data_IF_516397853666
#
_entry.id   IF_516397853666
#
_cell.length_a   1.000
_cell.length_b   1.000
_cell.length_c   1.000
_cell.angle_alpha   90.00
_cell.angle_beta   90.00
_cell.angle_gamma   90.00
#
_symmetry.space_group_name_H-M   'P 1'
#
loop_
_entity.id
_entity.type
_entity.pdbx_description
1 polymer ?
#
# COMPACT_ATOMS: atom_id res chain seq x y z
N UNK A 1 -24.18 -13.75 -20.76
CA UNK A 1 -23.06 -14.46 -20.98
C UNK A 1 -21.78 -13.87 -20.49
N UNK A 2 -21.38 -13.27 -21.12
CA UNK A 2 -19.84 -13.12 -20.91
C UNK A 2 -19.80 -12.11 -19.82
N UNK A 3 -21.09 -11.34 -19.19
CA UNK A 3 -20.70 -10.70 -17.79
C UNK A 3 -20.34 -11.79 -16.57
N UNK A 4 -20.61 -12.63 -16.41
CA UNK A 4 -20.56 -13.48 -15.37
C UNK A 4 -19.05 -14.21 -14.81
N UNK A 5 -18.38 -13.79 -15.56
CA UNK A 5 -16.53 -14.19 -15.65
C UNK A 5 -15.55 -13.12 -15.19
N UNK A 6 -16.40 -11.87 -14.97
CA UNK A 6 -15.36 -10.17 -14.50
C UNK A 6 -15.12 -10.56 -13.20
N UNK A 7 -16.03 -11.49 -12.26
CA UNK A 7 -15.53 -11.37 -10.57
C UNK A 7 -14.15 -11.90 -10.74
N UNK A 8 -14.07 -13.14 -11.62
CA UNK A 8 -12.91 -13.92 -11.23
C UNK A 8 -11.48 -13.45 -12.05
N UNK A 9 -11.51 -12.45 -12.43
CA UNK A 9 -10.52 -11.52 -13.28
C UNK A 9 -9.92 -10.89 -11.75
N UNK A 10 -10.13 -10.88 -10.78
CA UNK A 10 -9.63 -11.16 -9.13
C UNK A 10 -8.26 -11.74 -9.13
N UNK A 11 -8.41 -13.03 -9.41
CA UNK A 11 -7.38 -13.82 -9.58
C UNK A 11 -6.27 -13.04 -10.29
N UNK A 12 -6.36 -12.66 -10.88
CA UNK A 12 -5.29 -12.28 -11.97
C UNK A 12 -4.42 -10.78 -11.45
N UNK A 13 -5.63 -9.82 -11.06
CA UNK A 13 -5.02 -9.00 -9.93
C UNK A 13 -3.51 -9.42 -9.21
N UNK A 14 -3.94 -10.38 -8.26
CA UNK A 14 -2.44 -11.08 -7.99
C UNK A 14 -1.78 -11.68 -8.59
N UNK A 15 -2.20 -12.77 -9.73
CA UNK A 15 -1.31 -13.52 -10.73
C UNK A 15 -0.38 -12.94 -11.17
N UNK A 16 -0.55 -11.51 -12.06
CA UNK A 16 0.07 -11.10 -12.97
C UNK A 16 1.53 -10.39 -12.60
N UNK A 17 1.72 -9.35 -11.26
CA UNK A 17 2.68 -9.47 -10.55
C UNK A 17 3.09 -10.18 -9.55
N UNK A 18 2.59 -11.41 -9.09
CA UNK A 18 3.45 -12.51 -8.93
C UNK A 18 4.28 -12.95 -9.66
N UNK A 19 3.76 -13.45 -11.24
CA UNK A 19 4.76 -13.79 -12.09
C UNK A 19 5.66 -12.98 -12.72
N UNK A 20 5.17 -11.95 -12.14
CA UNK A 20 6.42 -10.03 -13.17
C UNK A 20 7.40 -10.67 -11.86
N UNK A 21 7.56 -10.96 -10.45
CA UNK A 21 8.23 -11.04 -9.08
C UNK A 21 8.55 -12.57 -9.98
N UNK A 22 8.12 -13.76 -9.86
CA UNK A 22 8.73 -15.29 -10.34
C UNK A 22 9.65 -15.23 -11.58
N UNK A 23 9.52 -14.54 -12.30
CA UNK A 23 10.22 -14.11 -13.53
C UNK A 23 11.92 -13.42 -13.47
N UNK A 24 11.47 -12.32 -12.95
CA UNK A 24 12.72 -11.37 -12.21
C UNK A 24 13.35 -11.98 -11.41
N UNK A 25 12.95 -12.80 -10.84
CA UNK A 25 13.95 -13.67 -9.20
C UNK A 25 14.13 -14.55 -9.86
N UNK A 26 14.23 -15.63 -10.94
CA UNK A 26 14.58 -17.25 -11.37
C UNK A 26 15.56 -16.29 -12.21
N UNK A 27 14.72 -15.65 -13.58
CA UNK A 27 15.65 -15.27 -14.85
C UNK A 27 15.94 -13.92 -15.18
N UNK A 28 16.12 -13.08 -14.15
CA UNK A 28 16.16 -11.99 -13.90
C UNK A 28 17.71 -11.98 -14.62
N UNK A 29 18.07 -12.54 -13.69
CA UNK A 29 19.74 -12.55 -14.12
C UNK A 29 20.55 -12.62 -15.17
N UNK A 30 19.66 -13.49 -15.86
CA UNK A 30 20.18 -13.13 -17.52
C UNK A 30 19.48 -12.34 -18.48
N UNK A 31 18.56 -11.51 -18.26
CA UNK A 31 17.87 -10.37 -18.95
C UNK A 31 18.72 -8.58 -19.02
N UNK A 32 18.44 -8.27 -19.71
CA UNK A 32 18.65 -7.02 -19.58
C UNK A 32 18.23 -5.96 -18.40
N UNK A 33 18.44 -4.90 -17.74
CA UNK A 33 17.45 -4.19 -17.36
C UNK A 33 16.19 -3.69 -18.00
N UNK A 34 16.36 -3.67 -19.58
CA UNK A 34 15.15 -2.85 -20.16
C UNK A 34 14.15 -3.89 -20.27
N UNK A 35 14.48 -4.95 -20.03
CA UNK A 35 13.71 -6.61 -19.87
C UNK A 35 12.92 -6.54 -18.62
N UNK A 36 13.84 -6.45 -17.61
CA UNK A 36 13.70 -6.66 -16.25
C UNK A 36 12.35 -5.70 -15.73
N UNK A 37 12.63 -3.87 -15.84
CA UNK A 37 11.85 -3.02 -15.47
C UNK A 37 10.53 -3.15 -16.28
N UNK A 38 10.90 -3.47 -17.81
CA UNK A 38 9.55 -3.53 -18.79
C UNK A 38 8.95 -4.69 -18.26
N UNK A 39 8.95 -6.13 -17.92
CA UNK A 39 8.33 -7.28 -17.08
C UNK A 39 7.59 -6.77 -15.80
N UNK A 40 8.64 -5.80 -15.10
CA UNK A 40 7.71 -5.53 -13.75
C UNK A 40 6.64 -4.40 -13.78
N UNK A 41 7.13 -2.96 -14.74
CA UNK A 41 5.71 -2.29 -15.34
C UNK A 41 4.83 -2.64 -15.86
N UNK A 42 5.02 -3.55 -16.96
CA UNK A 42 3.99 -4.61 -17.79
C UNK A 42 2.98 -5.28 -16.50
N UNK A 43 3.36 -5.80 -15.69
CA UNK A 43 2.73 -6.63 -14.68
C UNK A 43 2.02 -5.81 -13.41
N UNK A 44 2.40 -4.71 -13.28
CA UNK A 44 2.12 -3.93 -12.66
C UNK A 44 0.61 -3.10 -13.00
N UNK A 45 1.04 -2.38 -14.75
CA UNK A 45 0.21 -1.65 -15.14
C UNK A 45 -0.96 -2.50 -15.80
N UNK A 46 -0.56 -3.82 -15.63
CA UNK A 46 -1.99 -5.01 -16.01
C UNK A 46 -2.69 -5.08 -14.98
N UNK A 47 -1.98 -5.26 -13.57
CA UNK A 47 -2.65 -5.01 -12.60
C UNK A 47 -3.53 -4.26 -12.24
N UNK A 48 -3.52 -2.55 -12.32
CA UNK A 48 -4.04 -1.83 -13.16
C UNK A 48 -5.51 -1.58 -13.83
N UNK A 49 -4.92 -1.73 -15.15
CA UNK A 49 -6.08 -2.24 -16.22
C UNK A 49 -7.41 -3.23 -15.57
N UNK A 50 -6.77 -4.00 -14.96
CA UNK A 50 -8.24 -5.55 -14.16
C UNK A 50 -8.83 -4.88 -13.10
N UNK A 51 -8.10 -3.96 -11.92
CA UNK A 51 -8.66 -3.00 -11.32
C UNK A 51 -9.36 -2.52 -11.49
N UNK A 52 -9.56 -1.69 -12.73
CA UNK A 52 -10.28 -0.73 -13.64
C UNK A 52 -11.41 -1.57 -13.88
N UNK A 53 -11.11 -2.79 -14.41
CA UNK A 53 -12.40 -3.47 -15.17
C UNK A 53 -13.16 -3.89 -13.74
N UNK A 54 -12.42 -4.26 -12.71
CA UNK A 54 -13.32 -4.87 -11.39
C UNK A 54 -14.28 -3.41 -10.62
N UNK A 55 -13.59 -2.31 -10.92
CA UNK A 55 -14.42 -0.98 -10.62
C UNK A 55 -15.53 -1.05 -11.77
N UNK A 56 -15.32 -0.87 -12.92
CA UNK A 56 -16.61 -0.99 -14.25
C UNK A 56 -17.47 -2.21 -13.90
N UNK A 57 -16.82 -3.28 -13.66
CA UNK A 57 -17.95 -4.09 -13.35
C UNK A 57 -18.78 -3.55 -12.29
N UNK A 58 -18.19 -3.11 -11.04
CA UNK A 58 -19.07 -3.24 -9.78
C UNK A 58 -20.29 -2.01 -10.29
N UNK A 59 -19.21 -0.91 -10.75
CA UNK A 59 -20.69 0.18 -11.13
C UNK A 59 -21.65 -0.37 -11.91
N UNK A 60 -21.33 -1.69 -12.54
CA UNK A 60 -22.72 -1.74 -13.79
C UNK A 60 -23.59 -2.71 -12.51
N UNK A 61 -23.03 -3.60 -11.63
CA UNK A 61 -23.40 -4.29 -10.58
C UNK A 61 -24.18 -3.59 -9.46
N UNK A 62 -24.94 -2.13 -9.65
CA UNK A 62 -25.00 -1.60 -8.36
C UNK A 62 -24.37 -1.51 -7.13
N UNK A 63 -23.06 -1.51 -7.38
CA UNK A 63 -22.04 -1.84 -6.26
C UNK A 63 -21.99 -2.78 -5.08
N UNK A 64 -23.11 -4.03 -5.48
CA UNK A 64 -22.91 -5.11 -5.03
C UNK A 64 -22.00 -6.03 -4.90
N UNK A 65 -21.10 -5.88 -3.79
CA UNK A 65 -20.06 -6.91 -3.43
C UNK A 65 -20.15 -8.18 -3.54
N UNK A 66 -19.33 -8.86 -4.21
CA UNK A 66 -18.78 -10.18 -4.56
C UNK A 66 -17.81 -10.95 -4.14
N UNK A 67 -18.15 -12.01 -3.39
CA UNK A 67 -17.23 -13.15 -2.88
C UNK A 67 -17.27 -14.11 -4.47
N UNK A 68 -15.42 -14.33 -4.46
CA UNK A 68 -15.03 -15.01 -5.49
C UNK A 68 -14.40 -16.31 -4.87
N UNK A 69 -14.78 -17.45 -5.03
CA UNK A 69 -13.88 -18.74 -5.42
C UNK A 69 -12.79 -18.85 -6.17
N UNK A 70 -11.33 -19.17 -6.30
CA UNK A 70 -10.58 -18.91 -7.54
C UNK A 70 -10.42 -20.04 -7.57
N UNK A 71 -10.66 -20.38 -9.01
CA UNK A 71 -11.13 -21.33 -10.00
C UNK A 71 -9.90 -22.69 -10.11
N UNK A 72 -8.51 -22.25 -9.21
CA UNK A 72 -7.79 -23.37 -8.83
C UNK A 72 -7.64 -23.30 -7.43
N UNK A 73 -8.66 -22.87 -6.31
CA UNK A 73 -8.06 -23.70 -5.29
C UNK A 73 -9.42 -24.05 -4.34
N UNK A 74 -9.43 -25.48 -4.82
CA UNK A 74 -10.87 -25.96 -3.79
C UNK A 74 -10.41 -25.95 -2.14
N UNK A 75 -10.31 -24.88 -1.25
CA UNK A 75 -10.39 -24.23 -0.17
C UNK A 75 -9.44 -24.05 0.20
N UNK A 76 -8.71 -23.87 1.41
CA UNK A 76 -7.44 -24.02 1.71
C UNK A 76 -6.59 -24.65 2.97
N UNK A 77 -7.74 -24.61 4.18
CA UNK A 77 -7.52 -24.69 5.80
C UNK A 77 -8.20 -26.27 5.63
N UNK A 78 -8.51 -27.53 5.76
CA UNK A 78 -9.21 -27.97 6.49
C UNK A 78 -9.23 -28.97 7.67
N UNK A 79 -9.37 -28.72 8.88
CA UNK A 79 -9.43 -29.31 9.95
C UNK A 79 -10.23 -30.37 10.66
N UNK A 80 -10.62 -31.46 10.64
CA UNK A 80 -11.55 -32.56 10.73
C UNK A 80 -12.62 -32.28 9.84
N UNK A 81 -14.22 -32.40 10.36
CA UNK A 81 -14.97 -32.40 9.04
C UNK A 81 -15.75 -30.98 9.87
N UNK A 82 -15.25 -30.48 10.73
CA UNK A 82 -16.06 -29.18 10.98
C UNK A 82 -15.20 -27.37 10.99
N UNK A 83 -14.13 -27.37 10.53
CA UNK A 83 -13.61 -26.54 10.44
C UNK A 83 -12.83 -26.29 8.37
N UNK A 84 -13.70 -25.31 8.00
CA UNK A 84 -13.45 -25.31 6.59
C UNK A 84 -12.81 -23.96 6.65
N UNK A 85 -11.74 -23.10 6.15
CA UNK A 85 -11.08 -21.91 6.05
C UNK A 85 -10.63 -22.36 4.39
N UNK A 86 -11.89 -21.24 3.78
CA UNK A 86 -11.67 -21.37 2.45
C UNK A 86 -10.56 -20.43 1.86
N UNK A 87 -9.96 -20.41 0.67
CA UNK A 87 -9.01 -19.15 -0.27
C UNK A 87 -9.95 -18.23 -0.87
N UNK A 88 -10.93 -16.84 -0.63
CA UNK A 88 -11.75 -16.26 -0.72
C UNK A 88 -11.07 -15.17 -1.17
N UNK A 89 -11.54 -14.30 -2.53
CA UNK A 89 -11.41 -12.89 -2.91
C UNK A 89 -12.67 -12.16 -2.64
N UNK A 90 -12.63 -11.34 -2.17
CA UNK A 90 -13.95 -9.89 -1.79
C UNK A 90 -13.60 -8.76 -3.43
N UNK A 91 -14.90 -8.72 -3.80
CA UNK A 91 -14.55 -7.20 -4.75
C UNK A 91 -15.49 -6.36 -4.61
N UNK A 92 -15.85 -5.58 -3.46
CA UNK A 92 -16.60 -4.58 -3.21
C UNK A 92 -15.83 -3.26 -3.17
N UNK A 93 -16.57 -2.14 -2.64
CA UNK A 93 -16.22 -1.12 -3.14
C UNK A 93 -14.56 -0.38 -2.42
N UNK A 94 -14.63 -0.78 -1.02
CA UNK A 94 -13.23 -0.75 0.05
C UNK A 94 -12.26 -1.50 -1.05
N UNK A 95 -12.51 -3.10 -1.28
CA UNK A 95 -11.19 -3.89 -2.02
C UNK A 95 -10.92 -3.11 -3.44
N UNK A 96 -12.01 -2.78 -4.11
CA UNK A 96 -11.83 -2.32 -5.56
C UNK A 96 -10.83 -0.87 -5.42
N UNK A 97 -11.27 0.24 -4.43
CA UNK A 97 -10.72 1.18 -4.38
C UNK A 97 -9.11 1.40 -3.92
N UNK A 98 -9.22 0.49 -2.89
CA UNK A 98 -7.59 -0.14 -2.57
C UNK A 98 -7.23 -0.72 -3.57
N UNK A 99 -7.59 -2.05 -4.50
CA UNK A 99 -6.74 -2.48 -5.87
C UNK A 99 -6.59 -0.95 -6.58
N UNK A 100 -7.20 -0.44 -6.75
CA UNK A 100 -7.00 1.15 -7.53
C UNK A 100 -5.49 1.78 -7.21
N UNK A 101 -5.96 2.17 -5.87
CA UNK A 101 -4.83 2.56 -5.08
C UNK A 101 -2.93 2.29 -5.37
N UNK A 102 -3.43 0.59 -4.42
CA UNK A 102 -2.10 0.09 -4.55
C UNK A 102 -1.46 -0.31 -6.24
N UNK A 103 -2.71 -0.47 -6.95
CA UNK A 103 -1.80 -0.58 -8.49
C UNK A 103 -1.40 0.35 -8.81
N UNK A 104 -2.43 1.23 -9.32
CA UNK A 104 -1.74 2.47 -9.84
C UNK A 104 -0.75 3.39 -8.76
N UNK A 105 -0.63 3.36 -7.93
CA UNK A 105 0.79 4.32 -7.46
C UNK A 105 1.65 3.39 -7.03
N UNK A 106 1.10 1.92 -6.82
CA UNK A 106 2.35 0.92 -7.72
C UNK A 106 3.24 1.12 -9.20
N UNK A 107 2.42 1.16 -9.98
CA UNK A 107 2.81 1.30 -11.65
C UNK A 107 3.23 2.73 -12.02
N UNK A 108 3.04 3.86 -11.13
CA UNK A 108 4.02 5.20 -10.95
C UNK A 108 5.21 4.69 -10.43
N UNK A 109 5.33 4.28 -9.33
CA UNK A 109 6.76 3.70 -8.71
C UNK A 109 7.26 2.75 -9.32
N UNK A 110 7.10 1.97 -9.94
CA UNK A 110 7.50 0.53 -11.03
C UNK A 110 8.34 1.57 -11.99
N UNK A 111 7.09 2.56 -12.72
CA UNK A 111 8.10 3.35 -13.84
C UNK A 111 9.37 4.31 -13.66
N UNK A 112 9.19 4.67 -12.10
CA UNK A 112 10.07 5.71 -11.30
C UNK A 112 11.40 4.94 -11.02
N UNK A 113 11.30 4.10 -10.66
CA UNK A 113 12.61 2.86 -10.31
C UNK A 113 12.96 2.68 -11.53
N UNK A 114 12.80 2.46 -12.72
CA UNK A 114 13.22 2.09 -14.12
C UNK A 114 14.58 3.14 -14.32
N UNK A 115 13.90 4.43 -13.96
CA UNK A 115 14.78 5.47 -14.08
C UNK A 115 15.84 5.14 -12.96
N UNK A 116 15.32 5.34 -11.57
CA UNK A 116 16.36 5.60 -10.57
C UNK A 116 17.46 4.27 -10.50
N UNK A 117 16.67 3.26 -10.55
CA UNK A 117 17.94 1.86 -10.08
C UNK A 117 18.75 1.73 -11.65
N UNK A 118 18.61 2.48 -12.59
CA UNK A 118 19.80 2.35 -13.37
C UNK A 118 20.96 1.97 -13.17
N UNK A 119 21.75 0.77 -13.98
CA UNK A 119 23.10 0.76 -13.44
C UNK A 119 23.81 0.01 -11.90
N UNK A 120 22.37 -0.31 -11.37
CA UNK A 120 22.98 -0.88 -9.99
C UNK A 120 22.62 -2.45 -10.23
N UNK A 121 23.77 -3.22 -10.09
CA UNK A 121 24.21 -4.46 -10.21
C UNK A 121 23.38 -5.80 -9.93
N UNK A 122 22.08 -5.09 -8.90
CA UNK A 122 21.04 -5.76 -8.25
C UNK A 122 19.67 -5.57 -8.73
N UNK A 123 19.56 -5.03 -10.22
CA UNK A 123 19.06 -4.43 -10.49
C UNK A 123 17.19 -5.80 -10.89
N UNK A 124 17.69 -6.36 -10.65
CA UNK A 124 16.77 -7.70 -11.19
C UNK A 124 16.38 -7.91 -10.11
N UNK A 125 16.67 -7.92 -8.41
CA UNK A 125 16.62 -8.39 -7.54
C UNK A 125 15.56 -7.48 -6.87
N UNK A 126 16.14 -5.88 -7.09
CA UNK A 126 14.85 -5.21 -6.97
C UNK A 126 13.24 -4.89 -7.41
N UNK A 127 13.45 -5.14 -8.76
CA UNK A 127 12.12 -5.50 -9.32
C UNK A 127 11.35 -6.67 -9.35
N UNK A 128 11.95 -7.67 -8.65
CA UNK A 128 11.72 -9.17 -8.18
C UNK A 128 11.18 -8.60 -6.79
N UNK A 129 11.41 -7.79 -5.92
CA UNK A 129 10.87 -7.62 -4.63
C UNK A 129 9.43 -6.57 -4.97
N UNK A 130 9.93 -5.33 -5.67
CA UNK A 130 8.97 -4.54 -5.84
C UNK A 130 7.81 -5.57 -6.66
N UNK A 131 7.79 -5.66 -7.46
CA UNK A 131 6.18 -7.21 -7.74
C UNK A 131 6.21 -7.83 -6.61
N UNK A 132 6.65 -8.78 -5.61
CA UNK A 132 6.32 -9.57 -4.47
C UNK A 132 5.72 -8.31 -4.05
N UNK A 133 6.11 -7.37 -3.57
CA UNK A 133 5.57 -6.33 -2.46
C UNK A 133 3.88 -6.18 -3.35
N UNK A 134 4.03 -5.48 -3.91
CA UNK A 134 2.23 -5.52 -4.70
C UNK A 134 1.58 -6.52 -5.26
N UNK A 135 2.06 -7.55 -5.44
CA UNK A 135 1.26 -8.83 -4.95
C UNK A 135 0.80 -9.26 -3.58
N UNK A 136 1.51 -9.15 -2.49
CA UNK A 136 1.26 -9.42 -1.56
C UNK A 136 0.07 -8.68 -0.91
N UNK A 137 0.49 -6.97 -1.30
CA UNK A 137 -0.46 -5.99 -0.92
C UNK A 137 -1.37 -6.17 -1.40
N UNK A 138 -1.61 -7.07 -2.77
CA UNK A 138 -3.10 -7.20 -3.30
C UNK A 138 -3.79 -8.25 -3.01
N UNK A 139 -3.42 -9.66 -2.21
CA UNK A 139 -3.92 -10.13 -1.56
C UNK A 139 -4.34 -9.76 -0.24
N UNK A 140 -3.59 -8.63 0.63
CA UNK A 140 -3.99 -7.72 1.69
C UNK A 140 -5.35 -7.59 1.81
N UNK A 141 -5.74 -6.89 0.39
CA UNK A 141 -6.72 -5.63 0.37
C UNK A 141 -7.93 -7.01 -0.15
N UNK A 142 -7.79 -8.01 -0.95
CA UNK A 142 -8.74 -8.65 -1.80
C UNK A 142 -9.12 -9.63 -1.09
N UNK A 143 -8.57 -10.06 0.43
CA UNK A 143 -9.15 -11.20 0.97
C UNK A 143 -10.17 -11.10 1.56
N UNK A 144 -10.87 -12.04 1.67
CA UNK A 144 -12.44 -12.58 2.41
C UNK A 144 -12.73 -13.03 4.05
N UNK A 145 -11.46 -13.27 4.57
CA UNK A 145 -11.22 -14.01 5.68
C UNK A 145 -9.74 -12.68 6.25
N UNK A 146 -9.41 -12.68 7.55
CA UNK A 146 -9.08 -13.06 8.42
C UNK A 146 -7.55 -13.14 8.51
N UNK A 147 -7.23 -14.48 8.22
CA UNK A 147 -6.05 -15.34 7.80
C UNK A 147 -5.60 -15.00 6.65
N UNK A 148 -6.52 -14.87 5.44
CA UNK A 148 -5.64 -14.23 3.91
C UNK A 148 -5.24 -12.77 3.92
N UNK A 149 -5.92 -12.26 4.97
CA UNK A 149 -5.43 -10.84 5.61
C UNK A 149 -3.92 -10.49 5.80
N UNK A 150 -4.09 -11.83 7.12
CA UNK A 150 -2.69 -11.70 7.79
C UNK A 150 -1.71 -12.64 6.60
N UNK A 151 -1.73 -13.30 5.79
CA UNK A 151 -0.68 -13.35 4.84
C UNK A 151 -0.31 -12.85 3.59
N UNK A 152 -1.14 -11.63 3.20
CA UNK A 152 -0.69 -10.46 2.55
C UNK A 152 -0.33 -9.54 3.70
N UNK A 153 -0.48 -9.58 4.82
CA UNK A 153 0.20 -8.62 5.84
C UNK A 153 1.64 -8.94 6.19
N UNK A 154 2.29 -10.21 6.50
CA UNK A 154 3.11 -10.99 6.59
C UNK A 154 4.15 -10.99 5.54
N UNK A 155 3.16 -11.28 4.00
CA UNK A 155 4.16 -10.83 3.07
C UNK A 155 4.16 -9.51 2.74
N UNK A 156 3.99 -8.86 2.92
CA UNK A 156 4.05 -6.79 2.65
C UNK A 156 5.07 -6.75 3.86
N UNK A 157 5.09 -7.33 5.43
CA UNK A 157 6.25 -7.10 6.20
C UNK A 157 7.13 -7.80 5.27
N UNK A 158 7.63 -9.01 4.95
CA UNK A 158 9.00 -9.52 3.98
C UNK A 158 9.25 -8.67 3.45
N UNK A 159 8.28 -8.42 2.26
CA UNK A 159 8.66 -7.39 1.16
C UNK A 159 9.44 -6.15 1.87
N UNK A 160 9.12 -5.64 2.55
CA UNK A 160 9.51 -4.49 2.95
C UNK A 160 10.80 -4.80 4.28
N UNK A 161 11.18 -5.68 4.48
CA UNK A 161 12.62 -6.09 4.84
C UNK A 161 13.28 -6.61 3.55
N UNK A 162 13.21 -7.01 2.80
CA UNK A 162 13.83 -7.22 1.62
C UNK A 162 14.35 -5.90 0.72
N UNK A 163 13.27 -4.74 0.96
CA UNK A 163 13.46 -3.59 -0.23
C UNK A 163 14.29 -2.50 0.78
N UNK A 164 14.17 -2.42 2.19
CA UNK A 164 14.74 -1.40 3.07
C UNK A 164 16.15 -2.18 3.37
N UNK A 165 16.57 -3.64 3.17
CA UNK A 165 17.98 -4.43 3.21
C UNK A 165 18.48 -4.61 2.12
N UNK A 166 17.61 -3.92 0.72
CA UNK A 166 18.40 -4.36 -0.54
C UNK A 166 19.89 -3.95 -0.82
N UNK A 167 20.44 -2.52 -0.09
CA UNK A 167 22.11 -2.48 -0.21
C UNK A 167 22.29 -3.05 0.83
N UNK A 168 22.12 -3.92 1.13
CA UNK A 168 22.99 -4.52 2.36
C UNK A 168 24.57 -4.96 2.07
N UNK A 169 25.47 -4.81 0.40
CA UNK A 169 26.69 -4.91 0.21
C UNK A 169 27.22 -3.77 0.21
N UNK A 170 27.01 -2.64 0.37
CA UNK A 170 27.46 -1.38 0.22
C UNK A 170 28.31 -0.76 0.97
N UNK A 171 29.70 -0.56 0.72
CA UNK A 171 31.23 -0.14 1.91
C UNK A 171 30.76 0.68 2.71
N UNK A 172 31.79 1.30 3.26
CA UNK A 172 31.98 2.04 4.52
C UNK A 172 31.02 1.95 6.00
N UNK A 173 30.42 0.60 5.76
CA UNK A 173 29.61 0.55 7.24
C UNK A 173 27.87 0.79 6.40
N UNK A 174 27.56 1.25 4.96
CA UNK A 174 26.16 1.74 4.93
C UNK A 174 25.86 0.61 4.79
N UNK A 175 25.77 -0.84 4.20
CA UNK A 175 25.26 -1.75 4.31
C UNK A 175 24.89 -2.22 5.73
N UNK A 176 25.55 -2.43 6.59
CA UNK A 176 25.09 -2.80 8.07
C UNK A 176 24.02 -2.06 8.63
N UNK A 177 23.88 -0.35 7.95
CA UNK A 177 23.04 0.78 8.46
C UNK A 177 21.62 0.27 7.87
N UNK A 178 21.70 -0.54 6.87
CA UNK A 178 20.50 -0.95 6.06
C UNK A 178 19.78 -2.12 6.33
N UNK A 179 21.02 -2.94 6.74
CA UNK A 179 20.51 -4.17 7.55
C UNK A 179 19.85 -3.91 8.49
N UNK A 180 20.49 -3.03 9.44
CA UNK A 180 19.86 -2.86 10.91
C UNK A 180 18.88 -2.19 10.79
N UNK A 181 18.65 -1.39 10.49
CA UNK A 181 17.31 -1.10 9.60
C UNK A 181 16.03 -1.60 9.28
N UNK A 182 16.34 -2.45 8.42
CA UNK A 182 15.03 -3.58 8.12
C UNK A 182 15.25 -4.57 9.18
N UNK A 183 16.18 -4.53 9.65
CA UNK A 183 15.78 -5.56 11.72
C UNK A 183 15.32 -5.09 12.40
N UNK A 184 15.26 -4.04 12.37
CA UNK A 184 14.61 -2.78 13.03
C UNK A 184 12.73 -2.85 12.79
N UNK A 185 12.70 -2.49 11.53
CA UNK A 185 11.51 -2.23 10.92
C UNK A 185 10.80 -3.70 11.26
N UNK A 186 11.37 -4.97 11.23
CA UNK A 186 10.94 -6.21 10.99
C UNK A 186 10.57 -6.95 12.25
N UNK A 187 11.43 -6.15 13.11
CA UNK A 187 11.04 -7.02 14.68
C UNK A 187 9.97 -5.98 15.29
N UNK A 188 9.63 -4.88 14.96
CA UNK A 188 8.52 -4.02 15.36
C UNK A 188 7.17 -4.58 14.83
N UNK A 189 7.07 -4.78 13.16
CA UNK A 189 6.09 -5.22 12.59
C UNK A 189 5.62 -6.50 13.14
N UNK A 190 6.81 -7.48 13.53
CA UNK A 190 6.27 -8.75 14.43
C UNK A 190 5.75 -8.67 15.59
N UNK A 191 6.20 -7.73 16.33
CA UNK A 191 5.30 -7.43 17.35
C UNK A 191 4.21 -6.45 17.10
N UNK A 192 3.64 -6.07 16.56
CA UNK A 192 2.54 -6.19 16.03
C UNK A 192 1.44 -7.53 15.21
N UNK A 193 2.38 -8.27 14.65
CA UNK A 193 2.10 -9.55 13.91
C UNK A 193 1.28 -10.59 15.54
N UNK A 194 2.26 -10.21 16.50
CA UNK A 194 1.91 -11.42 17.19
C UNK A 194 -0.03 -10.58 17.95
N UNK A 195 0.29 -9.60 18.09
CA UNK A 195 -0.98 -8.37 18.40
C UNK A 195 -2.67 -8.74 17.42
N UNK A 196 -1.86 -8.95 15.93
CA UNK A 196 -3.13 -9.41 15.40
C UNK A 196 -3.00 -10.93 14.97
N UNK A 197 -2.24 -11.93 15.51
CA UNK A 197 -2.27 -12.86 15.73
C UNK A 197 -3.66 -13.73 16.80
N UNK A 198 -3.19 -12.68 18.05
CA UNK A 198 -4.10 -13.25 19.19
C UNK A 198 -5.38 -12.65 18.86
N UNK A 199 -6.07 -11.28 17.85
CA UNK A 199 -6.95 -10.93 18.18
C UNK A 199 -7.62 -11.76 16.57
N UNK A 200 -7.37 -12.53 15.93
CA UNK A 200 -7.38 -13.52 15.00
C UNK A 200 -7.55 -14.87 15.55
N UNK A 201 -7.18 -15.46 16.20
CA UNK A 201 -7.64 -16.12 17.68
C UNK A 201 -8.91 -15.94 18.25
N UNK A 202 -8.81 -15.16 18.54
CA UNK A 202 -9.81 -14.55 19.48
C UNK A 202 -11.55 -14.57 18.58
N UNK A 203 -11.12 -13.74 17.43
CA UNK A 203 -12.57 -13.65 16.50
C UNK A 203 -12.81 -15.58 16.27
N UNK A 204 -11.88 -16.41 15.65
CA UNK A 204 -11.85 -18.00 15.94
C UNK A 204 -12.90 -18.38 16.88
N UNK A 205 -12.27 -18.15 18.52
CA UNK A 205 -12.61 -18.86 19.43
C UNK A 205 -14.16 -18.30 19.92
N UNK A 206 -14.64 -16.93 19.84
CA UNK A 206 -15.95 -16.34 19.92
C UNK A 206 -16.80 -16.77 18.78
N UNK A 207 -16.79 -16.65 17.36
CA UNK A 207 -17.24 -16.75 16.37
C UNK A 207 -17.26 -17.94 15.59
N UNK A 208 -16.44 -18.77 15.63
CA UNK A 208 -16.75 -19.75 14.80
C UNK A 208 -15.57 -19.85 13.20
N UNK A 209 -15.63 -18.68 13.01
CA UNK A 209 -15.32 -18.97 11.80
C UNK A 209 -14.44 -17.44 11.58
N UNK A 210 -13.59 -17.40 10.78
CA UNK A 210 -12.64 -16.39 9.92
C UNK A 210 -12.81 -15.21 8.78
N UNK A 211 -14.19 -15.68 8.12
CA UNK A 211 -14.42 -15.32 7.53
C UNK A 211 -14.97 -13.60 7.66
N UNK A 212 -15.08 -12.45 7.11
CA UNK A 212 -15.27 -10.91 7.25
C UNK A 212 -16.61 -11.16 7.75
N UNK A 213 -17.71 -11.31 6.88
CA UNK A 213 -19.17 -11.51 7.11
C UNK A 213 -19.86 -12.81 6.60
N UNK A 214 -20.73 -13.15 7.80
CA UNK A 214 -21.59 -14.55 7.68
C UNK A 214 -22.26 -14.48 6.11
N UNK A 215 -22.66 -15.74 5.74
CA UNK A 215 -23.33 -15.64 4.25
C UNK A 215 -25.35 -15.24 4.67
N UNK A 216 -25.61 -14.40 4.14
CA UNK A 216 -26.84 -13.67 4.60
C UNK A 216 -26.39 -12.46 5.06
N UNK A 217 -25.87 -12.06 5.53
CA UNK A 217 -25.19 -10.67 6.29
C UNK A 217 -25.26 -9.43 5.47
N UNK A 218 -26.09 -8.73 5.61
CA UNK A 218 -25.98 -7.59 4.73
C UNK A 218 -25.28 -6.99 5.71
N UNK A 219 -24.21 -6.45 5.30
CA UNK A 219 -23.22 -5.16 6.17
C UNK A 219 -24.00 -3.79 5.36
N UNK A 220 -25.12 -3.68 5.78
CA UNK A 220 -25.52 -1.60 5.83
C UNK A 220 -24.82 -0.99 7.47
N UNK A 221 -23.86 -0.62 7.24
CA UNK A 221 -23.63 -0.25 8.57
C UNK A 221 -24.44 1.29 8.66
N UNK A 222 -25.98 0.99 9.08
CA UNK A 222 -26.98 2.34 9.29
C UNK A 222 -25.86 3.52 10.08
N UNK A 223 -25.91 4.65 9.46
CA UNK A 223 -25.61 5.74 10.17
C UNK A 223 -26.56 5.90 11.20
N UNK A 224 -25.41 6.38 12.15
CA UNK A 224 -25.91 5.86 13.20
C UNK A 224 -27.30 6.84 13.58
N UNK A 225 -28.65 5.92 14.01
CA UNK A 225 -30.26 6.60 14.67
C UNK A 225 -30.23 6.23 15.78
N UNK A 226 -30.03 7.01 16.99
CA UNK A 226 -30.64 6.01 18.25
C UNK A 226 -32.09 5.58 18.76
N UNK A 227 -32.02 3.85 18.59
CA UNK A 227 -33.24 3.38 18.54
C UNK A 227 -32.88 1.46 19.09
N UNK A 228 -32.99 1.59 20.42
CA UNK A 228 -32.94 -0.05 20.59
C UNK A 228 -34.62 -0.67 20.40
N UNK A 229 -34.46 -1.36 19.50
CA UNK A 229 -35.42 -2.87 20.33
C UNK A 229 -34.95 -4.31 19.54
N UNK A 230 -34.64 -5.17 19.71
CA UNK A 230 -34.51 -6.62 19.02
C UNK A 230 -35.87 -7.35 19.37
N UNK A 231 -36.58 -7.53 18.77
CA UNK A 231 -37.88 -8.23 19.31
C UNK A 231 -38.10 -8.90 17.91
N UNK A 232 -38.46 -10.80 17.83
CA UNK A 232 -39.28 -11.10 16.48
C UNK A 232 -40.94 -11.22 16.92
N UNK A 233 -41.39 -10.91 15.96
CA UNK A 233 -42.92 -12.16 15.69
C UNK A 233 -43.14 -11.89 13.84
N UNK A 234 -43.75 -13.10 13.34
CA UNK A 234 -44.26 -13.30 12.01
C UNK A 234 -45.45 -12.56 12.18
N UNK A 235 -46.03 -12.25 10.96
CA UNK A 235 -47.52 -12.34 10.92
C UNK A 235 -48.08 -11.35 9.37
N UNK A 236 -48.88 -11.98 8.79
CA UNK A 236 -49.70 -11.01 8.01
C UNK A 236 -49.92 -9.68 7.62
N UNK A 237 -51.14 -9.17 6.69
CA UNK A 237 -51.52 -8.19 6.27
C UNK A 237 -52.29 -7.37 6.24
N UNK A 238 -52.59 -5.89 5.62
CA UNK A 238 -53.71 -5.35 5.50
C UNK A 238 -53.16 -4.20 4.50
N UNK A 239 -54.07 -3.26 4.13
CA UNK A 239 -53.78 -2.48 2.91
C UNK A 239 -54.18 -0.59 3.56
N UNK A 240 -54.07 0.32 2.18
CA UNK A 240 -54.44 1.59 2.54
C UNK A 240 -53.23 2.34 3.28
N UNK A 241 -52.78 4.00 2.71
CA UNK A 241 -53.39 4.56 1.81
C UNK A 241 -52.77 6.06 1.40
N UNK A 242 -52.90 6.17 -0.28
CA UNK A 242 -52.72 8.35 -0.84
C UNK A 242 -52.13 8.86 -0.12
N UNK A 243 -51.49 10.03 -1.08
CA UNK A 243 -51.21 11.02 -1.01
C UNK A 243 -49.50 11.54 -0.98
N UNK A 244 -49.38 12.65 -0.65
CA UNK A 244 -49.47 13.27 -2.29
C UNK A 244 -48.30 14.21 -2.43
N UNK A 245 -47.95 15.19 -3.56
CA UNK A 245 -46.60 15.42 -4.09
C UNK A 245 -46.51 17.41 -3.60
N UNK A 246 -45.00 17.75 -3.78
CA UNK A 246 -44.57 18.86 -4.23
C UNK A 246 -42.89 19.35 -4.22
N UNK A 247 -43.01 19.86 -5.51
CA UNK A 247 -41.95 20.64 -5.49
C UNK A 247 -42.05 22.23 -4.74
N UNK A 248 -41.06 23.08 -4.81
CA UNK A 248 -40.18 23.55 -5.81
C UNK A 248 -38.95 24.64 -4.84
N UNK A 249 -38.35 25.12 -5.40
CA UNK A 249 -37.35 26.59 -5.31
C UNK A 249 -37.10 26.68 -3.73
N UNK A 250 -35.92 27.78 -3.56
CA UNK A 250 -35.28 28.60 -3.70
C UNK A 250 -34.68 29.19 -3.10
N UNK A 251 -33.16 30.31 -2.76
CA UNK A 251 -32.56 30.66 -3.72
C UNK A 251 -31.22 31.67 -2.86
N UNK A 252 -30.43 32.34 -3.51
CA UNK A 252 -29.28 33.24 -2.98
C UNK A 252 -27.91 32.41 -2.16
N UNK A 253 -26.59 33.01 -1.76
CA UNK A 253 -26.64 34.29 -3.01
C UNK A 253 -24.58 34.58 -2.83
N UNK A 254 -23.97 35.18 -3.55
CA UNK A 254 -23.00 35.36 -3.89
C UNK A 254 -21.60 35.14 -2.76
N UNK A 255 -20.46 35.28 -3.17
CA UNK A 255 -19.70 36.23 -3.69
C UNK A 255 -18.21 35.07 -3.66
N UNK A 256 -17.66 35.15 -5.09
CA UNK A 256 -16.55 36.18 -5.91
C UNK A 256 -15.22 36.89 -5.30
N UNK A 257 -14.38 37.08 -5.90
CA UNK A 257 -13.37 36.32 -6.76
C UNK A 257 -12.17 36.97 -6.80
N UNK A 258 -11.51 35.97 -7.77
CA UNK A 258 -9.79 36.08 -9.05
C UNK A 258 -8.77 37.00 -8.38
N UNK A 259 -7.67 37.09 -8.71
CA UNK A 259 -6.93 36.41 -9.73
C UNK A 259 -5.48 37.03 -9.92
N UNK A 260 -4.57 36.47 -10.79
CA UNK A 260 -3.18 36.69 -11.25
C UNK A 260 -1.87 36.71 -10.26
N UNK A 261 -0.81 37.13 -10.43
CA UNK A 261 -0.17 36.21 -11.81
C UNK A 261 1.66 36.89 -12.38
N UNK A 262 2.40 36.25 -13.34
CA UNK A 262 3.28 36.87 -13.44
C UNK A 262 4.97 37.22 -12.60
N UNK A 263 6.34 36.21 -12.32
CA UNK A 263 7.51 36.81 -13.49
C UNK A 263 8.81 37.05 -12.50
N UNK A 264 9.76 36.84 -12.73
CA UNK A 264 10.80 36.34 -14.06
C UNK A 264 11.98 36.16 -13.05
N UNK A 265 13.37 35.67 -13.39
CA UNK A 265 14.55 35.46 -13.53
C UNK A 265 15.10 35.44 -11.99
N UNK A 266 16.49 35.84 -12.02
CA UNK A 266 17.31 35.13 -12.30
C UNK A 266 18.88 35.28 -11.40
N UNK A 267 19.91 34.33 -11.57
CA UNK A 267 21.80 34.94 -11.40
C UNK A 267 22.07 35.02 -10.12
N UNK A 268 23.37 34.79 -9.43
CA UNK A 268 25.02 34.04 -9.72
C UNK A 268 25.65 34.05 -9.16
N UNK A 269 27.04 33.30 -8.82
CA UNK A 269 28.50 33.97 -8.46
C UNK A 269 28.67 33.86 -6.79
N UNK A 270 29.99 33.27 -6.50
CA UNK A 270 30.99 32.83 -6.79
C UNK A 270 32.10 32.87 -5.62
N UNK A 271 33.60 31.66 -5.30
CA UNK A 271 34.65 31.75 -4.78
C UNK A 271 34.70 30.53 -3.82
N UNK A 272 35.76 29.80 -3.38
CA UNK A 272 36.90 30.05 -3.01
C UNK A 272 37.89 30.39 -2.46
N UNK A 273 39.13 30.54 -1.41
CA UNK A 273 39.86 29.34 -1.35
C UNK A 273 40.77 29.26 -0.14
N UNK A 274 41.52 28.79 0.56
CA UNK A 274 42.20 27.35 0.49
C UNK A 274 43.05 27.23 1.66
N UNK A 275 43.64 25.78 1.83
CA UNK A 275 44.57 25.06 2.82
C UNK A 275 44.30 24.88 4.22
N UNK A 276 44.75 24.14 4.83
CA UNK A 276 45.80 22.94 5.19
C UNK A 276 46.06 22.58 6.40
N UNK A 277 47.19 21.80 6.19
CA UNK A 277 47.69 20.91 7.81
C UNK A 277 47.09 19.57 8.32
N UNK A 278 47.78 19.26 9.01
CA UNK A 278 47.05 18.11 9.97
C UNK A 278 47.99 17.18 11.19
N UNK A 279 46.91 16.39 12.26
CA UNK A 279 47.51 15.71 13.13
C UNK A 279 46.34 14.92 13.95
N UNK A 280 46.70 13.76 14.13
CA UNK A 280 45.56 12.82 15.15
C UNK A 280 44.48 11.70 14.45
N UNK A 281 43.92 11.10 15.03
CA UNK A 281 43.15 10.04 14.51
C UNK A 281 42.10 9.62 15.55
N UNK A 282 41.04 9.28 14.67
CA UNK A 282 40.06 8.30 15.25
C UNK A 282 38.99 9.65 15.86
N UNK A 283 38.21 10.01 15.37
CA UNK A 283 36.38 9.99 15.39
C UNK A 283 35.70 10.72 14.44
N UNK A 284 34.29 10.17 14.51
CA UNK A 284 33.00 10.76 13.78
C UNK A 284 33.31 10.57 12.08
N UNK A 285 32.18 11.14 11.41
CA UNK A 285 31.18 10.63 10.05
C UNK A 285 32.09 11.75 9.29
N UNK A 286 32.79 12.32 8.90
CA UNK A 286 33.11 13.75 8.31
C UNK A 286 33.65 13.38 7.27
N UNK A 287 33.37 12.28 6.53
CA UNK A 287 34.25 11.63 5.05
C UNK A 287 32.97 10.97 4.18
N UNK A 288 31.22 11.51 4.39
CA UNK A 288 30.78 11.29 3.34
C UNK A 288 30.11 12.65 3.05
N UNK A 289 30.63 12.81 1.61
CA UNK A 289 29.80 14.02 1.15
C UNK A 289 28.27 13.95 1.10
N UNK A 290 27.78 14.89 1.11
CA UNK A 290 26.29 15.16 1.46
C UNK A 290 25.06 14.78 0.38
N UNK A 291 25.71 15.12 -0.21
CA UNK A 291 24.96 14.27 -1.95
C UNK A 291 24.36 12.60 -1.75
N UNK A 292 25.95 12.02 -1.18
CA UNK A 292 26.07 10.68 -1.19
C UNK A 292 25.09 9.77 0.70
N UNK A 293 24.60 11.10 1.27
CA UNK A 293 23.52 11.12 2.36
C UNK A 293 22.20 10.77 1.58
N UNK A 294 21.48 9.60 2.02
CA UNK A 294 20.10 9.95 1.73
C UNK A 294 19.11 11.18 2.95
N UNK A 295 18.17 10.71 2.26
CA UNK A 295 17.60 11.99 2.65
C UNK A 295 17.79 12.15 4.46
N UNK A 296 17.17 10.77 4.87
CA UNK A 296 17.50 10.93 6.39
C UNK A 296 18.68 11.39 6.72
N UNK A 297 19.86 11.13 6.45
CA UNK A 297 21.14 11.67 6.49
C UNK A 297 21.35 12.62 6.20
N UNK A 298 21.15 13.54 5.21
CA UNK A 298 21.04 14.82 4.92
C UNK A 298 20.00 15.70 6.42
N UNK A 299 18.59 15.03 6.35
CA UNK A 299 18.35 16.18 7.49
C UNK A 299 19.05 15.69 8.82
N UNK A 300 19.83 14.44 9.38
CA UNK A 300 20.24 14.62 10.79
C UNK A 300 21.71 15.14 10.65
N UNK A 301 22.17 15.52 9.24
CA UNK A 301 23.39 16.21 9.49
C UNK A 301 22.61 17.41 9.46
N UNK A 302 21.60 18.16 8.76
CA UNK A 302 21.23 19.27 8.71
C UNK A 302 20.64 20.02 10.46
N UNK A 303 20.23 18.88 11.54
CA UNK A 303 20.15 19.47 12.03
C UNK A 303 21.35 19.10 13.44
N UNK A 304 22.17 18.20 12.92
CA UNK A 304 23.44 18.72 13.39
C UNK A 304 24.50 19.59 13.49
N UNK A 305 24.25 20.05 12.44
CA UNK A 305 24.78 21.39 11.81
C UNK A 305 23.98 22.80 12.13
N UNK A 306 22.93 22.60 12.96
CA UNK A 306 22.01 23.80 14.02
C UNK A 306 21.11 24.31 13.24
N UNK A 307 20.54 23.17 12.10
CA UNK A 307 18.93 23.29 11.58
C UNK A 307 18.14 23.27 12.45
N UNK A 308 17.54 24.14 13.68
CA UNK A 308 16.62 24.14 14.33
C UNK A 308 15.12 25.17 14.17
N UNK A 309 15.46 25.74 12.99
CA UNK A 309 14.47 26.77 12.64
C UNK A 309 14.29 26.93 10.86
N UNK A 310 12.92 26.50 10.60
CA UNK A 310 12.55 26.48 9.67
C UNK A 310 11.52 28.02 9.18
N UNK A 311 12.29 28.76 7.87
CA UNK A 311 12.30 30.12 7.98
C UNK A 311 10.76 29.59 6.35
N UNK A 312 9.54 30.65 6.90
CA UNK A 312 8.16 30.33 6.19
C UNK A 312 8.20 31.64 5.46
N UNK A 313 9.31 32.53 5.78
CA UNK A 313 9.11 33.89 5.25
C UNK A 313 8.32 34.75 6.14
N UNK A 314 7.61 35.47 6.64
CA UNK A 314 6.94 36.70 7.43
C UNK A 314 7.08 35.11 9.23
N UNK A 315 7.34 34.18 9.08
CA UNK A 315 7.49 33.03 10.19
C UNK A 315 8.36 32.06 10.58
N UNK A 316 9.21 32.18 11.46
CA UNK A 316 10.14 31.26 11.88
C UNK A 316 9.30 30.22 12.39
N UNK A 317 9.59 28.74 12.55
CA UNK A 317 9.22 28.04 13.51
C UNK A 317 10.43 26.87 14.05
N UNK A 318 10.62 27.30 15.53
CA UNK A 318 11.47 26.11 16.55
C UNK A 318 11.03 24.53 16.14
N UNK A 319 12.11 24.23 15.94
CA UNK A 319 12.02 22.45 15.81
C UNK A 319 12.74 21.48 17.15
N UNK A 320 12.13 21.49 18.20
CA UNK A 320 12.80 20.50 19.14
C UNK A 320 12.03 19.12 18.33
N UNK A 321 12.96 17.78 18.04
CA UNK A 321 12.72 16.64 17.83
C UNK A 321 13.19 16.25 19.44
N UNK A 322 12.48 15.67 19.90
CA UNK A 322 12.93 14.78 21.41
C UNK A 322 12.82 13.42 20.97
N UNK A 323 14.44 13.19 20.78
CA UNK A 323 14.46 11.96 19.93
C UNK A 323 14.21 11.12 21.97
N UNK A 324 13.72 10.08 21.47
CA UNK A 324 13.52 8.77 22.28
C UNK A 324 13.88 7.49 21.48
#
# INVERSE_FOLDING_TARGET
MHTETYPQLVTLVILIPAIGAFINLFWGARLSERWISAIATVASSLAFLVAVLLYAYLVNNNYQGVVVNPPLLDGWIRIGTSVEIPWQMRVDTLSVTMMLVVSGVGSLIHMYAAGYMHGDPMYHRFFAYLNMFLAFMLILVTGNNFLMMFVGWEGVGLCSFLLIGFWFDKAKGVGWRNSNAARKAMVVNRIGDFGMMMAVFMIFWTFGTLDYYRPGEIANPGFGTHGAEAAHVEGEAVVEGEGEAAHTEGEGEATAAAEAGHEETAAVAEGEDAHGEAVAAFTNNDHIPTEQLGVFGKTMRWVEEGGHEVDFGPFTLPFETVLI
#
